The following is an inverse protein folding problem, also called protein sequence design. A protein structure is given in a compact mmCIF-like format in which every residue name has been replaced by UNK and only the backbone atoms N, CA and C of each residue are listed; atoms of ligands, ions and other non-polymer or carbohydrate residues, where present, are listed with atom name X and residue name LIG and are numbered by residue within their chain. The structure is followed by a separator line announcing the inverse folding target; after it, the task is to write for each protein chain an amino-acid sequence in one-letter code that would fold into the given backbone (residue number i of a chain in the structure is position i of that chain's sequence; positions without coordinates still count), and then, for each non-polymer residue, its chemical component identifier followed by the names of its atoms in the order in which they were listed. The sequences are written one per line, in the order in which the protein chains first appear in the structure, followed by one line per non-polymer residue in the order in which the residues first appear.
data_IF_639955070701
#
_entry.id   IF_639955070701
#
_cell.length_a   1.000
_cell.length_b   1.000
_cell.length_c   1.000
_cell.angle_alpha   90.00
_cell.angle_beta   90.00
_cell.angle_gamma   90.00
#
_symmetry.space_group_name_H-M   'P 1'
#
loop_
_entity.id
_entity.type
_entity.pdbx_description
1 polymer ?
#
# COMPACT_ATOMS: atom_id res chain seq x y z
N UNK A 1 -11.04 19.42 6.70
CA UNK A 1 -11.59 18.32 7.22
C UNK A 1 -10.63 18.11 8.67
N UNK A 2 -11.19 17.70 9.83
CA UNK A 2 -10.53 17.09 11.08
C UNK A 2 -9.66 15.40 10.56
N UNK A 3 -8.34 15.97 11.32
CA UNK A 3 -7.49 14.66 11.31
C UNK A 3 -7.33 14.54 12.78
N UNK A 4 -7.28 13.63 13.29
CA UNK A 4 -6.46 13.03 14.34
C UNK A 4 -5.46 11.98 14.64
N UNK A 5 -4.82 11.65 15.61
CA UNK A 5 -3.79 10.50 15.86
C UNK A 5 -4.29 9.58 16.04
N UNK A 6 -4.43 8.41 15.27
CA UNK A 6 -5.18 7.17 15.79
C UNK A 6 -3.83 6.56 16.38
N UNK A 7 -2.65 6.24 16.11
CA UNK A 7 -1.37 6.23 17.21
C UNK A 7 -0.41 6.97 16.74
N UNK A 8 0.18 6.96 17.96
CA UNK A 8 1.70 7.97 17.75
C UNK A 8 3.06 6.93 18.47
N UNK A 9 4.08 7.82 18.24
CA UNK A 9 5.40 6.71 18.80
C UNK A 9 5.87 5.60 17.96
N UNK A 10 5.65 5.43 16.70
CA UNK A 10 5.48 5.06 15.57
C UNK A 10 6.98 4.89 15.06
N UNK A 11 7.81 4.27 14.80
CA UNK A 11 9.13 4.88 13.74
C UNK A 11 8.93 4.79 12.51
N UNK A 12 8.44 6.27 11.97
CA UNK A 12 8.45 6.67 10.42
C UNK A 12 7.68 5.22 9.64
N UNK A 13 5.54 5.60 10.16
CA UNK A 13 5.07 4.34 9.70
C UNK A 13 5.22 4.87 8.16
N UNK A 14 5.28 3.80 7.48
CA UNK A 14 4.93 3.54 6.03
C UNK A 14 3.64 2.97 5.36
N UNK A 15 3.47 1.78 5.85
CA UNK A 15 2.17 0.61 5.35
C UNK A 15 1.61 0.71 6.33
N UNK A 16 0.31 0.61 5.94
CA UNK A 16 -1.06 0.48 6.66
C UNK A 16 -1.84 -1.03 6.27
N UNK A 17 -2.08 -1.61 7.37
CA UNK A 17 -3.57 -2.73 6.36
C UNK A 17 -4.35 -2.97 7.56
N UNK A 18 -5.83 -2.96 7.27
CA UNK A 18 -6.47 -3.61 7.90
C UNK A 18 -6.77 -5.24 8.30
N UNK A 19 -6.71 -5.67 9.05
CA UNK A 19 -6.41 -7.10 9.69
C UNK A 19 -8.16 -7.61 9.96
N UNK A 20 -8.62 -8.79 9.55
CA UNK A 20 -10.33 -8.95 9.42
C UNK A 20 -10.49 -9.21 10.77
N UNK A 21 -9.89 -9.34 12.19
CA UNK A 21 -9.96 -9.81 13.09
C UNK A 21 -10.21 -8.25 14.34
N UNK A 22 -10.03 -7.18 13.15
CA UNK A 22 -10.44 -6.02 14.43
C UNK A 22 -8.87 -5.24 14.51
N UNK A 23 -7.79 -5.28 13.93
CA UNK A 23 -6.71 -4.52 14.31
C UNK A 23 -6.23 -3.93 12.85
N UNK A 24 -5.30 -3.01 13.21
CA UNK A 24 -4.50 -2.11 12.47
C UNK A 24 -3.02 -3.12 12.19
N UNK A 25 -3.05 -3.51 11.16
CA UNK A 25 -0.95 -3.93 11.03
C UNK A 25 -0.34 -2.38 10.40
N UNK A 26 0.87 -2.13 10.78
CA UNK A 26 1.92 -1.18 11.03
C UNK A 26 3.23 -1.52 10.13
N UNK A 27 4.05 -1.16 8.92
CA UNK A 27 5.47 -1.38 9.49
C UNK A 27 5.69 0.15 9.35
N UNK A 28 7.15 -0.04 10.22
CA UNK A 28 7.99 1.19 10.17
C UNK A 28 9.48 1.07 9.61
N UNK A 29 10.24 2.44 9.76
CA UNK A 29 11.48 2.38 8.56
C UNK A 29 12.56 1.59 9.37
N UNK A 30 12.79 1.50 10.64
CA UNK A 30 13.69 0.10 10.84
C UNK A 30 13.55 -1.46 10.55
N UNK A 31 12.70 -1.58 10.29
CA UNK A 31 12.16 -3.25 10.13
C UNK A 31 10.94 -3.27 11.17
N UNK A 32 10.22 -2.88 11.71
CA UNK A 32 8.96 -2.77 12.89
C UNK A 32 7.68 -3.07 12.38
N UNK A 33 7.21 -4.40 12.80
CA UNK A 33 5.54 -4.31 12.29
C UNK A 33 5.16 -4.07 13.99
N UNK A 34 3.88 -3.22 13.82
CA UNK A 34 3.16 -3.16 14.94
C UNK A 34 2.07 -3.58 14.72
N UNK A 35 1.17 -4.08 15.87
CA UNK A 35 -0.31 -3.96 16.09
C UNK A 35 -0.60 -3.00 16.31
N UNK A 36 -1.72 -2.48 16.12
CA UNK A 36 -2.46 -1.14 16.27
C UNK A 36 -3.65 -1.52 16.94
N UNK A 37 -4.13 -1.57 18.33
CA UNK A 37 -5.60 -1.51 18.51
C UNK A 37 -6.64 -0.02 18.09
N UNK A 38 -7.13 -0.14 16.95
CA UNK A 38 -8.33 1.21 16.73
C UNK A 38 -9.05 2.06 17.72
N UNK A 39 -9.01 1.50 18.82
CA UNK A 39 -10.02 1.87 19.61
C UNK A 39 -9.26 3.09 20.89
N UNK A 40 -8.05 1.88 21.49
CA UNK A 40 -7.27 2.76 22.40
C UNK A 40 -6.35 3.42 21.69
N UNK A 41 -5.50 3.43 20.60
CA UNK A 41 -4.56 4.09 19.79
C UNK A 41 -3.43 3.35 20.69
N UNK A 42 -3.26 2.24 21.57
CA UNK A 42 -1.92 1.44 21.68
C UNK A 42 -1.14 0.54 20.80
N UNK A 43 -0.11 0.14 21.13
CA UNK A 43 0.26 -0.88 19.48
C UNK A 43 1.63 -1.18 20.86
N UNK A 44 1.74 -2.28 20.32
CA UNK A 44 2.77 -3.49 20.16
C UNK A 44 3.55 -3.63 19.11
N UNK A 45 5.04 -3.75 19.07
CA UNK A 45 5.32 -4.74 18.16
C UNK A 45 5.41 -6.19 18.18
N UNK A 46 5.66 -6.45 16.81
CA UNK A 46 4.96 -8.10 17.30
C UNK A 46 6.05 -8.69 16.02
N UNK A 47 6.59 -8.10 15.51
CA UNK A 47 8.07 -8.48 14.17
C UNK A 47 8.86 -7.18 14.50
N UNK A 48 10.09 -7.86 13.81
CA UNK A 48 11.29 -6.95 13.53
C UNK A 48 12.06 -7.53 12.18
N UNK A 49 11.39 -7.27 11.11
CA UNK A 49 12.65 -7.52 9.82
C UNK A 49 14.23 -7.09 9.43
N UNK A 50 14.39 -6.39 10.53
CA UNK A 50 15.85 -5.67 10.33
C UNK A 50 16.27 -4.87 8.93
N UNK A 51 15.00 -4.89 7.98
CA UNK A 51 15.06 -3.85 7.40
C UNK A 51 14.52 -2.50 6.84
N UNK A 52 13.49 -2.45 6.09
CA UNK A 52 12.64 -1.39 5.83
C UNK A 52 10.98 -1.57 5.21
N UNK A 53 10.03 -1.70 6.06
CA UNK A 53 9.23 -2.30 5.86
C UNK A 53 8.23 -1.15 5.01
N UNK A 54 7.78 -1.19 3.85
CA UNK A 54 7.32 -0.18 2.76
C UNK A 54 5.53 -0.85 2.72
N UNK A 55 5.14 -1.47 1.86
CA UNK A 55 3.55 -1.75 2.27
C UNK A 55 3.31 -3.23 2.78
N UNK A 56 2.21 -3.35 2.89
CA UNK A 56 1.31 -4.53 3.78
C UNK A 56 0.36 -4.65 3.18
N UNK A 57 0.16 -5.97 3.18
CA UNK A 57 -1.44 -7.06 2.73
C UNK A 57 -1.49 -8.13 3.75
N UNK A 58 -2.77 -8.70 3.91
CA UNK A 58 -3.10 -9.32 5.34
C UNK A 58 -3.61 -10.64 4.63
N UNK A 59 -3.64 -12.15 4.51
CA UNK A 59 -4.76 -13.03 4.21
C UNK A 59 -5.51 -13.23 4.85
N UNK A 60 -6.72 -14.31 5.07
CA UNK A 60 -7.51 -14.60 6.01
C UNK A 60 -6.95 -15.52 7.11
N UNK A 61 -5.40 -16.16 7.27
CA UNK A 61 -4.73 -16.06 8.07
C UNK A 61 -4.58 -14.92 9.09
N UNK A 62 -4.52 -14.04 8.37
CA UNK A 62 -3.49 -12.64 8.92
C UNK A 62 -2.04 -12.72 9.29
N UNK A 63 -1.68 -13.67 8.52
CA UNK A 63 -0.55 -13.76 7.78
C UNK A 63 -0.31 -12.40 7.08
N UNK A 64 1.09 -11.37 7.73
CA UNK A 64 1.22 -10.04 7.07
C UNK A 64 2.57 -10.80 6.00
N UNK A 65 1.24 -9.99 4.43
CA UNK A 65 3.05 -9.75 3.96
C UNK A 65 3.24 -8.40 3.45
N UNK A 66 4.66 -8.30 3.63
CA UNK A 66 5.14 -6.74 3.29
C UNK A 66 6.31 -7.14 2.24
N UNK A 67 6.41 -5.71 1.96
CA UNK A 67 7.46 -5.21 0.77
C UNK A 67 8.46 -4.59 1.58
N UNK A 68 9.50 -5.50 1.68
CA UNK A 68 10.96 -4.86 2.57
C UNK A 68 11.64 -4.34 1.52
N UNK A 69 11.95 -2.95 1.46
CA UNK A 69 13.57 -2.25 0.77
C UNK A 69 14.51 -2.89 0.84
N UNK A 70 14.57 -2.65 2.56
CA UNK A 70 15.99 -3.12 3.73
C UNK A 70 16.46 -4.40 2.71
N UNK A 71 15.76 -5.34 2.99
CA UNK A 71 15.95 -6.92 2.44
C UNK A 71 15.63 -7.19 0.93
N UNK A 72 14.94 -6.50 0.30
CA UNK A 72 15.33 -6.20 -1.60
C UNK A 72 14.16 -8.01 -1.21
N UNK A 73 13.04 -7.98 -0.46
CA UNK A 73 12.04 -9.18 -0.28
C UNK A 73 10.59 -8.82 -0.22
N UNK A 74 9.84 -9.72 -0.61
CA UNK A 74 8.60 -9.88 -0.14
C UNK A 74 8.37 -11.02 0.65
N UNK A 75 8.01 -10.03 2.20
CA UNK A 75 8.10 -11.00 3.31
C UNK A 75 6.83 -11.57 3.70
N UNK A 76 6.68 -13.02 4.38
CA UNK A 76 5.42 -13.47 4.92
C UNK A 76 5.96 -13.12 6.19
N UNK A 77 4.93 -12.56 7.35
CA UNK A 77 5.18 -12.76 9.14
C UNK A 77 4.06 -13.28 9.27
N UNK A 78 4.01 -14.06 10.45
CA UNK A 78 3.14 -14.85 11.56
C UNK A 78 2.80 -13.95 12.37
N UNK A 79 2.02 -12.95 12.80
CA UNK A 79 1.53 -11.86 13.69
C UNK A 79 1.91 -12.61 14.64
N UNK A 80 1.39 -14.10 15.03
CA UNK A 80 1.36 -14.83 16.68
C UNK A 80 2.79 -15.29 17.06
N UNK A 81 3.64 -15.44 16.19
CA UNK A 81 5.20 -15.86 16.54
C UNK A 81 6.18 -14.72 16.51
N UNK A 82 5.93 -13.98 15.48
CA UNK A 82 7.12 -13.01 15.17
C UNK A 82 7.61 -13.60 14.19
N UNK A 83 7.91 -14.15 13.84
CA UNK A 83 8.23 -15.36 12.51
C UNK A 83 8.01 -14.86 10.81
N UNK A 84 9.44 -14.14 10.55
CA UNK A 84 9.57 -13.74 8.92
C UNK A 84 10.32 -14.43 8.15
N UNK A 85 10.07 -14.46 7.25
CA UNK A 85 10.21 -15.56 6.18
C UNK A 85 10.38 -14.89 4.76
N UNK A 86 11.21 -14.81 3.74
CA UNK A 86 11.35 -14.25 2.79
C UNK A 86 10.69 -15.25 1.95
N UNK A 87 9.62 -14.95 1.16
CA UNK A 87 8.83 -15.65 0.28
C UNK A 87 9.45 -15.61 -1.52
N UNK A 88 9.82 -14.21 -1.52
CA UNK A 88 10.09 -14.01 -2.65
C UNK A 88 11.75 -13.09 -2.82
N UNK A 89 12.82 -13.22 -3.08
CA UNK A 89 13.91 -11.56 -3.65
C UNK A 89 13.99 -11.60 -5.14
N UNK A 90 12.78 -12.26 -6.23
CA UNK A 90 13.81 -12.35 -7.09
C UNK A 90 14.71 -13.38 -7.65
N UNK A 91 14.28 -13.91 -8.46
CA UNK A 91 15.70 -14.71 -9.33
C UNK A 91 16.53 -13.90 -10.10
N UNK A 92 17.63 -14.38 -10.49
CA UNK A 92 18.62 -13.57 -11.04
C UNK A 92 18.93 -12.78 -12.15
N UNK A 93 17.50 -13.10 -12.89
CA UNK A 93 17.21 -12.35 -14.16
C UNK A 93 15.76 -11.22 -13.83
N UNK A 94 15.45 -11.16 -12.63
CA UNK A 94 13.88 -10.59 -12.16
C UNK A 94 14.65 -10.23 -10.76
N UNK A 95 15.88 -9.65 -10.28
CA UNK A 95 15.89 -9.00 -8.93
C UNK A 95 15.17 -8.07 -8.50
N UNK A 96 14.67 -8.21 -7.26
CA UNK A 96 13.71 -7.18 -6.71
C UNK A 96 15.00 -6.26 -6.41
N UNK A 97 14.58 -4.89 -6.48
CA UNK A 97 15.77 -3.59 -6.12
C UNK A 97 14.63 -3.13 -5.06
N UNK A 98 13.68 -2.74 -5.05
CA UNK A 98 12.66 -1.87 -4.32
C UNK A 98 11.02 -2.24 -3.92
N UNK A 99 10.82 -3.39 -3.33
CA UNK A 99 9.72 -3.68 -3.23
C UNK A 99 8.63 -2.99 -2.70
N UNK A 100 7.39 -2.89 -2.93
CA UNK A 100 6.84 -1.28 -2.48
C UNK A 100 6.05 -1.56 -2.20
N UNK A 101 4.74 -1.93 -3.08
CA UNK A 101 3.13 -2.01 -2.37
C UNK A 101 2.60 -3.61 -2.94
N UNK A 102 1.86 -4.39 -2.26
CA UNK A 102 1.42 -5.38 -1.72
C UNK A 102 0.21 -5.35 -2.23
N UNK A 103 -0.58 -6.32 -3.05
CA UNK A 103 -1.69 -6.72 -2.75
C UNK A 103 -2.30 -7.80 -3.56
N UNK A 104 -3.26 -8.37 -2.84
CA UNK A 104 -4.18 -9.13 -2.99
C UNK A 104 -5.48 -9.28 -3.84
N UNK A 105 -5.61 -9.89 -5.24
CA UNK A 105 -6.26 -10.29 -6.04
C UNK A 105 -7.51 -11.40 -5.27
N UNK A 106 -8.36 -11.38 -5.48
CA UNK A 106 -9.55 -12.24 -4.97
C UNK A 106 -9.21 -13.70 -5.40
N UNK A 107 -8.15 -14.25 -6.74
CA UNK A 107 -8.35 -15.62 -6.66
C UNK A 107 -6.59 -16.30 -6.13
N UNK A 108 -6.27 -15.08 -4.92
CA UNK A 108 -5.37 -15.76 -4.01
C UNK A 108 -3.41 -15.35 -4.75
N UNK A 109 -3.97 -14.61 -6.14
CA UNK A 109 -2.81 -13.87 -6.39
C UNK A 109 -1.77 -12.96 -5.61
N UNK A 110 -1.00 -12.60 -5.32
CA UNK A 110 0.06 -11.30 -4.85
C UNK A 110 0.14 -10.38 -5.68
N UNK A 111 -0.21 -9.53 -6.20
CA UNK A 111 0.39 -8.31 -7.19
C UNK A 111 1.37 -7.43 -6.70
N UNK A 112 2.35 -7.05 -6.64
CA UNK A 112 3.36 -5.99 -5.66
C UNK A 112 4.36 -5.10 -6.60
N UNK A 113 4.03 -3.98 -6.52
CA UNK A 113 5.38 -3.25 -7.34
C UNK A 113 6.44 -3.24 -6.91
N UNK A 114 7.71 -3.39 -7.78
CA UNK A 114 9.07 -3.21 -7.52
C UNK A 114 9.50 -1.84 -8.40
N UNK A 115 9.45 -1.22 -7.32
CA UNK A 115 9.63 0.71 -7.56
C UNK A 115 11.09 1.05 -8.66
N UNK A 116 12.16 0.04 -8.81
CA UNK A 116 13.32 -0.13 -8.61
C UNK A 116 13.87 1.18 -8.68
N UNK A 117 15.06 1.93 -8.71
CA UNK A 117 15.50 3.57 -8.41
C UNK A 117 14.47 4.48 -8.94
N UNK A 118 14.74 5.09 -7.73
CA UNK A 118 14.98 6.68 -8.57
C UNK A 118 15.63 6.92 -9.75
N UNK A 119 14.77 7.97 -10.31
CA UNK A 119 15.49 8.03 -12.06
C UNK A 119 16.02 7.17 -13.06
N UNK A 120 15.44 6.11 -12.25
CA UNK A 120 16.18 4.75 -13.60
C UNK A 120 15.11 4.30 -14.15
N UNK A 121 13.50 4.34 -14.29
CA UNK A 121 12.64 4.19 -15.03
C UNK A 121 12.87 2.67 -15.32
N UNK A 122 13.09 2.29 -14.06
CA UNK A 122 13.44 0.50 -14.12
C UNK A 122 11.95 -0.44 -13.16
N UNK A 123 10.96 0.54 -12.89
CA UNK A 123 9.97 -0.31 -11.77
C UNK A 123 9.19 -1.33 -12.73
N UNK A 124 8.74 -1.72 -12.19
CA UNK A 124 7.76 -3.00 -12.25
C UNK A 124 6.77 -3.71 -11.62
N UNK A 125 6.05 -4.19 -12.25
CA UNK A 125 4.75 -4.97 -11.15
C UNK A 125 5.11 -6.67 -11.26
N UNK A 126 5.29 -7.15 -10.52
CA UNK A 126 4.85 -8.54 -10.39
C UNK A 126 3.99 -9.60 -9.90
N UNK A 127 3.55 -10.11 -9.81
CA UNK A 127 2.78 -11.42 -9.59
C UNK A 127 3.53 -12.63 -8.82
N UNK A 128 3.04 -12.89 -7.63
CA UNK A 128 3.18 -13.96 -6.95
C UNK A 128 1.95 -14.95 -6.96
N UNK A 129 2.13 -16.17 -7.38
CA UNK A 129 1.01 -17.26 -8.04
C UNK A 129 0.91 -17.83 -5.94
N UNK A 130 -0.50 -18.62 -5.96
CA UNK A 130 -0.18 -19.00 -4.73
C UNK A 130 0.63 -20.25 -4.90
N UNK A 131 0.76 -21.19 -5.97
CA UNK A 131 1.73 -22.15 -5.96
C UNK A 131 3.47 -21.76 -5.07
N UNK A 132 3.50 -20.40 -4.96
CA UNK A 132 5.20 -19.69 -5.32
C UNK A 132 5.54 -19.16 -6.43
N UNK A 133 5.12 -19.66 -7.40
CA UNK A 133 5.73 -18.94 -9.08
C UNK A 133 5.59 -17.13 -9.14
N UNK A 134 6.92 -16.88 -8.90
CA UNK A 134 6.90 -15.44 -9.31
C UNK A 134 6.76 -15.32 -11.00
N UNK A 135 5.78 -13.76 -11.65
CA UNK A 135 6.14 -13.69 -12.62
C UNK A 135 6.13 -12.20 -12.13
N UNK A 136 6.72 -11.50 -13.47
CA UNK A 136 7.14 -10.66 -14.05
C UNK A 136 5.91 -10.20 -14.94
N UNK A 137 4.85 -9.28 -14.91
CA UNK A 137 4.01 -9.42 -14.93
C UNK A 137 3.43 -7.58 -15.94
N UNK A 138 4.01 -6.87 -15.60
CA UNK A 138 4.65 -5.07 -16.32
C UNK A 138 5.70 -4.45 -15.91
N UNK A 139 6.50 -4.04 -17.25
CA UNK A 139 7.01 -2.98 -17.07
C UNK A 139 6.14 -1.47 -17.77
N UNK A 140 4.85 -1.30 -17.35
CA UNK A 140 4.42 -0.34 -18.58
C UNK A 140 4.46 1.02 -17.74
N UNK A 141 4.61 1.12 -16.40
CA UNK A 141 4.62 2.07 -15.09
C UNK A 141 5.97 2.74 -14.84
N UNK A 142 7.21 2.38 -15.89
CA UNK A 142 8.01 2.35 -15.06
C UNK A 142 8.87 3.27 -14.17
N UNK A 143 8.49 4.30 -13.75
CA UNK A 143 9.07 5.92 -13.17
C UNK A 143 8.42 5.92 -11.75
N UNK A 144 9.15 4.88 -10.72
CA UNK A 144 9.30 4.64 -9.76
C UNK A 144 7.52 3.80 -9.14
N UNK A 145 7.27 2.94 -9.62
CA UNK A 145 6.31 2.20 -9.39
C UNK A 145 5.66 1.96 -8.25
N UNK A 146 4.93 2.81 -7.22
CA UNK A 146 4.42 2.78 -5.62
C UNK A 146 3.19 2.06 -5.95
N UNK A 147 2.46 2.93 -5.36
CA UNK A 147 1.16 2.25 -4.80
C UNK A 147 0.57 1.30 -5.66
N UNK A 148 0.04 0.18 -5.17
CA UNK A 148 -1.24 -0.68 -6.16
C UNK A 148 -2.78 -0.93 -5.14
N UNK A 149 -3.80 -0.74 -6.40
CA UNK A 149 -4.62 -0.93 -5.51
C UNK A 149 -5.94 -1.49 -6.93
N UNK A 150 -6.33 -2.78 -6.39
CA UNK A 150 -7.36 -3.36 -7.46
C UNK A 150 -8.84 -2.85 -7.68
N UNK A 151 -9.37 -2.66 -8.52
CA UNK A 151 -10.76 -2.17 -8.29
C UNK A 151 -11.84 -2.66 -7.83
N UNK A 152 -13.00 -2.18 -7.30
CA UNK A 152 -13.87 -3.22 -6.50
C UNK A 152 -14.48 -3.90 -7.43
N UNK A 153 -14.28 -4.33 -8.69
CA UNK A 153 -14.67 -5.27 -9.60
C UNK A 153 -13.98 -6.21 -10.02
N UNK A 154 -12.63 -6.36 -9.32
CA UNK A 154 -11.79 -7.25 -9.53
C UNK A 154 -11.19 -7.02 -10.87
N UNK A 155 -11.34 -6.49 -12.19
CA UNK A 155 -11.09 -6.20 -13.08
C UNK A 155 -10.05 -5.66 -13.31
N UNK A 156 -9.48 -4.42 -12.96
CA UNK A 156 -8.54 -3.38 -12.85
C UNK A 156 -7.28 -3.70 -11.93
N UNK A 157 -6.10 -3.58 -12.30
CA UNK A 157 -4.89 -3.30 -11.48
C UNK A 157 -4.79 -1.55 -11.84
N UNK A 158 -4.54 -0.81 -10.79
CA UNK A 158 -4.31 0.42 -10.53
C UNK A 158 -2.73 0.64 -10.43
N UNK A 159 -2.10 1.37 -10.81
CA UNK A 159 -0.62 2.34 -10.26
C UNK A 159 -0.48 3.31 -10.32
N UNK A 160 0.24 3.67 -9.21
CA UNK A 160 1.02 4.87 -9.28
C UNK A 160 2.27 4.98 -9.80
N UNK A 161 2.49 5.61 -11.02
CA UNK A 161 3.86 6.45 -11.22
C UNK A 161 4.66 7.89 -9.99
N UNK A 162 5.43 7.73 -9.49
CA UNK A 162 5.89 8.60 -8.10
C UNK A 162 6.39 10.08 -9.19
N UNK A 163 7.74 9.71 -9.95
CA UNK A 163 8.64 10.48 -11.20
C UNK A 163 8.29 11.16 -11.56
N UNK A 164 6.96 10.55 -12.49
CA UNK A 164 6.56 11.20 -13.58
C UNK A 164 4.68 11.01 -13.04
N UNK A 165 4.22 12.03 -12.19
CA UNK A 165 3.11 12.15 -11.52
C UNK A 165 2.02 11.68 -12.00
N UNK A 166 1.75 10.04 -11.92
CA UNK A 166 0.44 9.28 -13.10
C UNK A 166 0.40 8.90 -11.94
N UNK A 167 -1.62 7.94 -12.10
CA UNK A 167 -1.93 7.00 -12.07
C UNK A 167 -2.59 6.30 -13.39
N UNK A 168 -1.91 4.96 -13.67
CA UNK A 168 -2.59 3.91 -14.60
C UNK A 168 -2.95 2.96 -14.79
N UNK A 169 -3.37 2.31 -15.04
CA UNK A 169 -4.48 0.65 -15.03
C UNK A 169 -3.91 -0.01 -15.97
N UNK A 170 -3.97 -1.29 -15.71
CA UNK A 170 -4.07 -2.21 -16.53
C UNK A 170 -5.25 -3.49 -16.33
N UNK A 171 -5.72 -4.04 -17.12
CA UNK A 171 -6.84 -5.30 -17.28
C UNK A 171 -5.91 -6.32 -16.72
N UNK A 172 -6.78 -6.95 -15.56
CA UNK A 172 -5.67 -8.55 -14.67
C UNK A 172 -6.95 -9.22 -15.73
N UNK A 173 -5.81 -9.97 -15.99
CA UNK A 173 -6.44 -11.31 -16.70
C UNK A 173 -5.28 -12.73 -16.22
N UNK A 174 -5.95 -14.09 -16.34
CA UNK A 174 -5.26 -15.28 -16.07
C UNK A 174 -3.80 -15.17 -16.17
N UNK A 175 -2.96 -14.75 -17.54
CA UNK A 175 -1.93 -14.72 -17.56
C UNK A 175 -1.05 -13.69 -17.13
N UNK A 176 -1.43 -12.42 -16.77
CA UNK A 176 -0.66 -11.32 -16.26
C UNK A 176 -1.87 -9.97 -16.45
N UNK A 177 -0.89 -8.93 -16.69
CA UNK A 177 -1.92 -7.10 -17.03
C UNK A 177 -1.76 -7.26 -18.13
N UNK A 178 -3.01 -6.87 -18.62
CA UNK A 178 -2.71 -6.21 -20.23
C UNK A 178 -3.83 -4.30 -20.74
N UNK A 179 -3.20 -4.20 -21.32
CA UNK A 179 -4.44 -2.62 -21.71
C UNK A 179 -3.87 -1.76 -21.00
N UNK A 180 -2.24 -1.10 -20.58
CA UNK A 180 -1.56 -0.51 -20.00
C UNK A 180 -2.49 1.22 -20.60
N UNK A 181 -3.18 1.71 -19.54
CA UNK A 181 -3.42 2.91 -19.77
C UNK A 181 -2.95 4.20 -18.72
N UNK A 182 -2.69 5.05 -18.95
CA UNK A 182 -2.50 6.69 -18.02
C UNK A 182 -4.07 6.74 -17.99
N UNK A 183 -4.86 7.10 -16.75
CA UNK A 183 -6.04 7.50 -16.50
C UNK A 183 -5.76 8.89 -15.83
N UNK A 184 -5.18 9.11 -15.03
CA UNK A 184 -4.85 10.47 -14.42
C UNK A 184 -3.03 10.91 -14.05
N UNK A 185 -3.41 12.32 -14.48
CA UNK A 185 -2.09 12.69 -14.32
C UNK A 185 -1.96 14.07 -13.86
N UNK A 186 -0.73 13.71 -12.48
CA UNK A 186 -0.53 14.26 -11.42
C UNK A 186 0.79 15.72 -11.10
N UNK A 187 0.49 16.36 -11.95
CA UNK A 187 1.99 17.34 -11.70
C UNK A 187 1.86 18.24 -10.73
N UNK A 188 2.87 18.00 -10.52
CA UNK A 188 3.37 18.79 -9.01
C UNK A 188 2.83 17.80 -7.84
N UNK A 189 2.52 17.01 -7.74
CA UNK A 189 3.11 16.02 -6.48
C UNK A 189 3.72 14.69 -6.33
N UNK A 190 3.66 14.44 -5.69
CA UNK A 190 4.71 12.67 -5.63
C UNK A 190 3.28 11.56 -4.26
N UNK A 191 2.50 11.15 -5.62
CA UNK A 191 1.77 10.03 -5.19
C UNK A 191 2.28 8.74 -4.71
N UNK A 192 1.56 8.32 -4.27
CA UNK A 192 2.45 6.89 -3.25
C UNK A 192 1.22 5.79 -3.10
N UNK A 193 0.75 6.22 -2.00
CA UNK A 193 -0.47 4.76 -1.73
C UNK A 193 -1.80 5.06 -2.51
N UNK A 194 -2.61 3.94 -3.06
CA UNK A 194 -4.06 3.97 -3.08
C UNK A 194 -4.87 2.92 -2.41
N UNK A 195 -6.04 3.58 -2.43
CA UNK A 195 -7.32 2.85 -1.75
C UNK A 195 -8.62 3.06 -2.39
N UNK A 196 -9.52 2.71 -2.45
CA UNK A 196 -10.59 2.39 -3.29
C UNK A 196 -11.75 2.84 -2.00
N UNK A 197 -12.65 3.43 -2.64
CA UNK A 197 -14.01 3.59 -1.81
C UNK A 197 -15.39 2.49 -1.99
N UNK A 198 -16.33 2.13 -1.85
CA UNK A 198 -16.88 0.79 -1.98
C UNK A 198 -17.53 2.03 -2.89
N UNK A 199 -18.45 3.12 -3.25
CA UNK A 199 -18.90 3.69 -4.54
C UNK A 199 -17.82 4.12 -5.56
N UNK A 200 -16.52 3.28 -5.99
CA UNK A 200 -15.66 3.32 -6.63
C UNK A 200 -14.67 4.45 -6.93
N UNK A 201 -14.73 5.25 -5.86
CA UNK A 201 -13.55 6.46 -6.10
C UNK A 201 -12.22 6.35 -5.42
N UNK A 202 -11.39 6.72 -6.50
CA UNK A 202 -9.63 6.37 -5.73
C UNK A 202 -9.38 7.59 -4.89
N UNK A 203 -8.88 6.83 -3.95
CA UNK A 203 -8.20 7.74 -2.62
C UNK A 203 -6.76 7.86 -2.97
N UNK A 204 -5.98 8.88 -3.02
CA UNK A 204 -4.25 8.33 -3.97
C UNK A 204 -3.36 9.22 -2.18
N UNK A 205 -2.83 8.71 -1.74
CA UNK A 205 -1.61 9.88 -0.43
C UNK A 205 -1.11 10.12 -1.39
N UNK A 206 -0.26 11.08 -1.41
CA UNK A 206 0.65 12.22 -2.13
C UNK A 206 1.66 12.55 -0.81
N UNK A 207 2.91 12.20 -0.85
CA UNK A 207 3.62 12.43 -0.20
C UNK A 207 4.52 13.41 -0.47
N UNK A 208 3.92 14.31 -1.64
CA UNK A 208 4.11 15.82 -1.44
C UNK A 208 3.04 16.15 -2.30
N UNK A 209 2.51 17.03 -2.10
CA UNK A 209 2.26 17.94 -1.13
C UNK A 209 2.10 17.05 0.44
N UNK A 210 1.50 17.41 1.68
CA UNK A 210 1.26 16.29 2.39
C UNK A 210 -0.20 16.64 2.53
N UNK A 211 -0.90 15.14 1.24
CA UNK A 211 -2.20 15.44 1.03
C UNK A 211 -2.69 14.07 0.92
N UNK A 212 -4.17 14.53 0.56
CA UNK A 212 -5.07 12.85 0.84
C UNK A 212 -5.53 13.34 -0.53
N UNK A 213 -5.79 12.56 -1.86
CA UNK A 213 -6.47 12.88 -3.22
C UNK A 213 -8.02 12.56 -3.26
N UNK A 214 -8.93 12.99 -3.49
CA UNK A 214 -9.86 11.95 -4.46
C UNK A 214 -10.42 11.52 -5.97
N UNK A 215 -10.25 10.84 -6.93
CA UNK A 215 -10.86 10.75 -7.72
C UNK A 215 -11.72 9.94 -8.33
N UNK A 216 -12.92 10.01 -9.19
CA UNK A 216 -14.25 9.67 -9.29
C UNK A 216 -14.09 9.06 -10.85
N UNK A 217 -12.77 9.25 -11.29
CA UNK A 217 -12.97 8.56 -12.84
C UNK A 217 -12.96 9.68 -13.85
N UNK A 218 -13.21 11.14 -13.02
CA UNK A 218 -13.35 12.34 -14.02
C UNK A 218 -12.66 13.24 -13.27
N UNK A 219 -12.97 14.07 -11.99
CA UNK A 219 -12.97 15.13 -11.32
C UNK A 219 -11.60 14.48 -9.96
N UNK A 220 -10.26 15.21 -10.03
CA UNK A 220 -9.42 15.08 -9.17
C UNK A 220 -10.19 16.33 -7.91
N UNK A 221 -9.90 15.77 -6.83
CA UNK A 221 -10.53 16.77 -5.64
C UNK A 221 -9.02 16.75 -4.34
N UNK A 222 -9.31 17.70 -3.63
CA UNK A 222 -8.39 17.46 -2.64
C UNK A 222 -8.91 17.05 -1.46
N UNK A 223 -9.49 16.20 -0.62
CA UNK A 223 -9.61 15.45 0.37
C UNK A 223 -9.81 15.85 1.62
N UNK A 224 -8.01 15.64 2.30
CA UNK A 224 -7.14 16.09 3.05
C UNK A 224 -5.99 16.93 2.74
N UNK A 225 -5.16 18.11 2.89
CA UNK A 225 -4.11 18.93 2.97
C UNK A 225 -4.00 19.52 4.33
N UNK A 226 -2.42 19.34 4.56
CA UNK A 226 -1.60 19.99 6.09
C UNK A 226 -0.49 20.37 5.65
N UNK A 227 -0.76 22.15 5.29
CA UNK A 227 0.71 22.74 5.18
C UNK A 227 1.87 22.68 6.46
N UNK A 228 1.37 22.79 7.35
CA UNK A 228 1.91 22.41 8.39
C UNK A 228 2.97 21.24 8.36
N UNK A 229 2.61 20.09 8.29
CA UNK A 229 2.97 18.63 8.32
C UNK A 229 3.32 18.35 9.42
N UNK A 230 1.50 18.75 10.28
CA UNK A 230 2.05 18.18 11.53
C UNK A 230 1.32 17.29 12.02
N UNK A 231 -0.21 16.79 10.96
CA UNK A 231 -1.20 16.06 11.34
C UNK A 231 -0.90 15.29 9.97
N UNK A 232 -0.72 15.31 8.70
CA UNK A 232 -0.08 14.66 7.65
C UNK A 232 1.25 15.10 7.06
N UNK A 233 2.24 14.03 7.41
CA UNK A 233 3.57 14.41 7.23
C UNK A 233 3.78 13.25 6.61
N UNK A 234 4.30 13.69 4.99
CA UNK A 234 4.56 11.97 4.09
C UNK A 234 3.37 11.47 4.30
N UNK A 235 2.25 11.83 3.91
CA UNK A 235 1.60 10.68 4.10
C UNK A 235 1.19 9.54 2.63
N UNK A 236 1.75 8.11 3.17
CA UNK A 236 1.99 7.17 1.97
C UNK A 236 1.41 6.45 1.87
N UNK A 237 0.81 5.62 2.67
CA UNK A 237 -0.27 4.25 2.43
C UNK A 237 -1.52 4.81 2.92
N UNK A 238 -2.63 4.23 2.49
CA UNK A 238 -4.20 4.41 3.16
C UNK A 238 -4.77 3.38 3.55
N UNK A 239 -5.68 3.25 4.52
CA UNK A 239 -6.29 1.88 4.62
C UNK A 239 -7.68 2.46 5.19
N UNK A 240 -8.77 1.55 4.97
CA UNK A 240 -10.15 1.82 5.32
C UNK A 240 -10.21 0.88 6.44
N UNK A 241 -11.03 1.26 7.93
CA UNK A 241 -10.81 0.35 9.04
C UNK A 241 -11.72 0.15 9.47
N UNK A 242 -12.21 -0.72 10.46
CA UNK A 242 -13.55 -0.94 11.64
C UNK A 242 -14.32 -2.28 10.43
N UNK A 243 -15.61 -2.24 10.97
CA UNK A 243 -16.27 -3.58 10.83
C UNK A 243 -16.77 -2.98 9.28
N UNK A 244 -17.18 -2.06 9.31
CA UNK A 244 -17.93 -1.51 8.27
C UNK A 244 -17.07 -0.73 7.19
N UNK A 245 -15.91 -0.42 7.48
CA UNK A 245 -14.62 0.20 6.50
C UNK A 245 -15.20 1.80 6.82
N UNK A 246 -15.51 2.36 7.39
CA UNK A 246 -16.04 3.45 7.33
C UNK A 246 -15.25 4.72 8.19
N UNK A 247 -13.91 4.03 8.37
CA UNK A 247 -13.00 5.51 9.17
C UNK A 247 -11.55 5.02 8.29
N UNK A 248 -11.46 6.04 7.80
CA UNK A 248 -9.77 6.35 6.98
C UNK A 248 -8.79 6.60 7.87
N UNK A 249 -7.58 5.68 7.69
CA UNK A 249 -6.16 6.23 8.17
C UNK A 249 -5.42 6.60 7.12
N UNK A 250 -4.19 6.96 7.45
CA UNK A 250 -2.52 7.13 6.90
C UNK A 250 -1.45 6.69 7.50
N UNK A 251 -0.28 6.31 6.86
CA UNK A 251 0.63 6.17 7.44
C UNK A 251 1.20 7.78 7.01
N UNK A 252 2.26 7.87 7.95
CA UNK A 252 3.38 9.19 7.44
C UNK A 252 4.36 8.69 7.60
N UNK A 253 5.18 8.39 6.62
CA UNK A 253 6.60 8.43 6.67
C UNK A 253 7.37 9.65 7.07
N UNK A 254 7.02 10.73 7.10
CA UNK A 254 7.91 12.08 7.56
C UNK A 254 7.43 12.00 9.33
N UNK A 255 6.11 11.18 9.46
CA UNK A 255 6.49 11.67 11.02
C UNK A 255 6.51 10.05 12.16
N UNK A 256 5.80 10.20 13.05
CA UNK A 256 6.01 9.12 14.21
C UNK A 256 4.39 8.72 14.63
N UNK A 257 3.85 8.68 13.46
CA UNK A 257 1.99 8.27 13.85
C UNK A 257 1.23 7.81 12.73
N UNK A 258 0.24 7.12 12.85
CA UNK A 258 -0.65 6.90 12.02
C UNK A 258 -1.55 8.00 12.32
N UNK A 259 -2.40 8.64 10.87
CA UNK A 259 -3.97 9.73 11.31
C UNK A 259 -4.70 9.22 10.98
N UNK A 260 -6.23 9.50 11.49
CA UNK A 260 -7.28 9.22 11.43
C UNK A 260 -7.62 10.66 10.60
N UNK A 261 -8.44 10.31 9.23
CA UNK A 261 -9.11 11.57 8.81
C UNK A 261 -10.85 11.65 8.58
N UNK A 262 -11.41 12.09 9.51
CA UNK A 262 -12.43 12.30 9.57
C UNK A 262 -13.16 12.34 8.29
N UNK A 263 -13.95 11.61 7.62
CA UNK A 263 -14.41 11.31 6.15
C UNK A 263 -15.81 10.72 6.55
N UNK A 264 -16.99 10.84 5.82
CA UNK A 264 -18.16 10.01 5.79
C UNK A 264 -18.09 9.12 4.37
N UNK A 265 -16.83 8.79 3.88
CA UNK A 265 -16.70 7.71 2.90
C UNK A 265 -16.34 6.23 3.37
N UNK A 266 -16.76 5.60 2.86
CA UNK A 266 -16.85 3.80 3.07
C UNK A 266 -15.82 3.04 2.05
N UNK A 267 -14.99 2.30 2.76
CA UNK A 267 -14.13 1.47 1.81
C UNK A 267 -14.34 0.29 1.09
N UNK A 268 -13.91 0.07 -0.33
CA UNK A 268 -14.29 -1.30 -0.93
C UNK A 268 -13.74 -2.18 -0.05
N UNK A 269 -14.04 -3.58 0.26
CA UNK A 269 -13.72 -4.72 0.76
C UNK A 269 -12.12 -5.24 -0.02
N UNK A 270 -11.64 -5.56 1.45
CA UNK A 270 -10.73 -5.83 0.66
C UNK A 270 -10.09 -7.23 0.52
N UNK A 271 -9.61 -7.88 -0.34
CA UNK A 271 -9.75 -9.59 -0.83
C UNK A 271 -8.22 -10.30 0.05
N UNK A 272 -9.04 -11.34 1.06
CA UNK A 272 -8.11 -11.79 2.01
C UNK A 272 -8.05 -13.45 1.68
N UNK A 273 -7.13 -13.82 0.95
CA UNK A 273 -7.08 -14.52 -0.01
C UNK A 273 -6.67 -16.27 1.23
N UNK A 274 -7.06 -17.44 1.01
CA UNK A 274 -6.77 -18.65 1.98
C UNK A 274 -5.82 -19.56 0.98
N UNK A 275 -4.52 -18.92 1.92
CA UNK A 275 -3.47 -19.58 1.24
C UNK A 275 -3.09 -20.62 2.21
#
# INVERSE_FOLDING_TARGET
MQISFLATGLDHPEGVAWAPSGWLACGGEAGQIYRVDITSGDWVKIADTGGFVLGIALDAAENIYACDMGRHAVLRIDPRTGRAEDITTGKSEHAIATPNFPVFHSDGRLFFSDSGRWGARDGRVFCLHPGGELQLVSQDAPAFTNGLAIDPTAAWLYMVESEVPAISRSTITADGLTGHEVVLEMPRTVPDGLAFTADGRLLIACYRPDAVMTWDGSTREVLAEDWTGENLNAPTNLAFIGDSLDRLVTANLGGYHVAELATDLQGAPLHYPRL
#
